data_IF_907178935573
#
_entry.id   IF_907178935573
#
_cell.length_a   1.000
_cell.length_b   1.000
_cell.length_c   1.000
_cell.angle_alpha   90.00
_cell.angle_beta   90.00
_cell.angle_gamma   90.00
#
_symmetry.space_group_name_H-M   'P 1'
#
loop_
_entity.id
_entity.type
_entity.pdbx_description
1 polymer ?
#
# COMPACT_ATOMS: atom_id res chain seq x y z
N UNK A 1 24.69 -9.21 2.33
CA UNK A 1 22.99 -9.15 3.12
C UNK A 1 22.37 -8.44 3.36
N UNK A 2 22.39 -7.01 3.14
CA UNK A 2 21.19 -6.06 3.52
C UNK A 2 20.18 -5.66 2.53
N UNK A 3 19.82 -6.43 1.47
CA UNK A 3 19.06 -6.09 0.41
C UNK A 3 17.42 -6.45 0.75
N UNK A 4 17.41 -8.14 1.25
CA UNK A 4 16.46 -8.37 1.29
C UNK A 4 15.41 -7.81 2.25
N UNK A 5 16.28 -7.49 3.51
CA UNK A 5 15.93 -6.97 4.83
C UNK A 5 14.78 -5.16 4.28
N UNK A 6 16.17 -4.39 3.09
CA UNK A 6 15.55 -3.55 3.07
C UNK A 6 13.86 -3.48 1.96
N UNK A 7 14.09 -4.52 0.87
CA UNK A 7 13.22 -4.91 0.22
C UNK A 7 11.74 -5.26 1.47
N UNK A 8 12.09 -5.93 2.24
CA UNK A 8 10.30 -6.46 2.55
C UNK A 8 10.33 -5.31 3.33
N UNK A 9 11.22 -4.34 3.93
CA UNK A 9 10.88 -3.14 4.88
C UNK A 9 10.35 -2.10 4.42
N UNK A 10 10.70 -1.93 2.65
CA UNK A 10 9.92 -0.94 1.69
C UNK A 10 8.46 -1.40 1.43
N UNK A 11 8.26 -2.88 0.78
CA UNK A 11 6.98 -3.25 0.76
C UNK A 11 5.83 -3.35 1.64
N UNK A 12 6.38 -3.58 3.12
CA UNK A 12 5.47 -3.27 4.30
C UNK A 12 5.40 -1.46 4.42
N UNK A 13 6.29 -0.94 4.31
CA UNK A 13 6.01 0.29 4.47
C UNK A 13 5.11 0.68 3.13
N UNK A 14 4.92 0.22 2.55
CA UNK A 14 4.07 0.62 1.49
C UNK A 14 2.46 0.01 1.91
N UNK A 15 2.67 -0.85 2.73
CA UNK A 15 1.28 -1.94 3.69
C UNK A 15 1.00 -0.31 4.35
N UNK A 16 1.36 -0.24 5.03
CA UNK A 16 1.49 1.09 6.23
C UNK A 16 1.07 2.02 5.85
N UNK A 17 1.84 2.45 4.79
CA UNK A 17 1.30 3.88 4.25
C UNK A 17 0.32 3.88 3.62
N UNK A 18 -0.10 3.41 2.59
CA UNK A 18 -1.43 2.63 2.15
C UNK A 18 -2.73 2.52 3.44
N UNK A 19 -2.50 1.71 4.65
CA UNK A 19 -3.55 2.18 5.96
C UNK A 19 -3.08 3.43 6.21
N UNK A 20 -2.48 4.08 6.48
CA UNK A 20 -2.36 5.04 6.91
C UNK A 20 -3.07 6.17 6.27
N UNK A 21 -3.34 6.32 4.82
CA UNK A 21 -3.41 7.15 4.22
C UNK A 21 -5.42 6.73 3.86
N UNK A 22 -5.64 5.91 4.20
CA UNK A 22 -7.08 5.31 3.77
C UNK A 22 -7.43 5.57 5.31
N UNK A 23 -6.86 5.56 6.82
CA UNK A 23 -7.71 6.00 7.68
C UNK A 23 -7.98 7.64 7.82
N UNK A 24 -7.12 7.87 7.50
CA UNK A 24 -7.02 9.51 7.26
C UNK A 24 -8.21 10.05 6.50
N UNK A 25 -8.07 9.48 5.18
CA UNK A 25 -9.52 9.72 4.23
C UNK A 25 -10.53 9.63 4.99
N UNK A 26 -10.36 8.26 5.45
CA UNK A 26 -11.95 8.01 6.41
C UNK A 26 -12.28 8.83 6.89
N UNK A 27 -11.42 9.52 8.16
CA UNK A 27 -11.87 10.58 9.13
C UNK A 27 -12.11 12.16 8.89
N UNK A 28 -11.32 12.54 7.83
CA UNK A 28 -10.40 14.17 7.41
C UNK A 28 -11.19 14.46 6.07
N UNK A 29 -11.68 13.52 5.41
CA UNK A 29 -12.22 13.37 4.30
C UNK A 29 -11.17 14.07 2.68
N UNK A 30 -10.13 14.17 3.31
CA UNK A 30 -8.57 14.71 2.74
C UNK A 30 -7.24 14.32 2.85
N UNK A 31 -6.25 13.69 2.24
CA UNK A 31 -4.75 13.70 2.28
C UNK A 31 -3.90 15.19 2.04
N UNK A 32 -2.72 14.74 2.00
CA UNK A 32 -1.79 15.51 1.69
C UNK A 32 -1.81 15.21 0.43
N UNK A 33 -1.63 16.32 -0.32
CA UNK A 33 -1.99 15.91 -2.18
C UNK A 33 -1.04 15.06 -2.82
N UNK A 34 0.21 14.80 -2.63
CA UNK A 34 1.24 14.31 -2.89
C UNK A 34 1.71 12.87 -2.13
N UNK A 35 0.91 12.78 -1.40
CA UNK A 35 1.01 11.21 -0.21
C UNK A 35 0.65 10.10 -0.97
N UNK A 36 -0.66 10.29 -1.79
CA UNK A 36 -1.07 9.19 -2.75
C UNK A 36 0.12 8.82 -3.28
N UNK A 37 0.61 9.48 -4.24
CA UNK A 37 1.18 9.50 -5.70
C UNK A 37 2.04 8.38 -6.04
N UNK A 38 3.47 8.30 -4.87
CA UNK A 38 3.89 6.78 -4.77
C UNK A 38 3.10 5.41 -4.79
N UNK A 39 2.63 5.64 -3.91
CA UNK A 39 1.53 3.96 -3.96
C UNK A 39 0.30 3.96 -5.45
N UNK A 40 -0.05 4.98 -5.51
CA UNK A 40 -0.80 4.98 -6.69
C UNK A 40 -0.11 4.80 -8.58
N UNK A 41 1.05 5.61 -7.90
CA UNK A 41 2.31 5.51 -9.15
C UNK A 41 2.92 3.69 -9.42
N UNK A 42 3.01 3.18 -8.13
CA UNK A 42 3.40 2.02 -8.13
C UNK A 42 2.56 0.73 -9.13
N UNK A 43 1.44 0.84 -9.07
CA UNK A 43 0.20 0.19 -9.32
C UNK A 43 0.48 -0.01 -11.26
N UNK A 44 0.98 1.20 -11.48
CA UNK A 44 1.42 0.85 -13.02
C UNK A 44 2.95 0.40 -13.27
N UNK A 45 3.43 0.12 -12.66
CA UNK A 45 5.07 -0.41 -12.60
C UNK A 45 4.95 -2.24 -12.59
N UNK A 46 4.16 -2.62 -13.46
CA UNK A 46 4.27 -3.92 -13.53
C UNK A 46 5.23 -4.78 -13.43
N UNK A 47 6.50 -4.79 -14.23
CA UNK A 47 7.59 -5.31 -14.54
C UNK A 47 8.72 -4.60 -14.49
N UNK A 48 9.06 -4.48 -12.84
CA UNK A 48 10.08 -3.59 -12.62
C UNK A 48 11.29 -4.04 -12.86
N UNK A 49 12.38 -3.37 -13.59
CA UNK A 49 13.75 -4.31 -13.61
C UNK A 49 14.42 -4.56 -12.15
N UNK A 50 14.40 -3.46 -11.59
CA UNK A 50 14.44 -3.55 -9.88
C UNK A 50 13.80 -3.62 -8.41
N UNK A 51 13.79 -3.90 -7.40
CA UNK A 51 12.76 -3.69 -6.63
C UNK A 51 12.54 -2.20 -6.52
N UNK A 52 13.58 -1.21 -6.17
CA UNK A 52 13.54 0.25 -5.81
C UNK A 52 12.88 0.91 -6.75
N UNK A 53 12.64 0.19 -7.92
CA UNK A 53 12.16 1.40 -9.13
C UNK A 53 10.70 1.42 -9.04
N UNK A 54 9.76 0.31 -8.32
CA UNK A 54 8.45 0.21 -7.46
C UNK A 54 7.95 1.69 -6.96
N UNK A 55 9.06 1.64 -6.03
CA UNK A 55 8.80 3.12 -5.16
C UNK A 55 9.67 4.59 -5.34
N UNK A 56 10.58 4.35 -5.84
CA UNK A 56 11.77 5.21 -5.78
C UNK A 56 12.60 5.34 -4.67
N UNK A 57 12.88 6.67 -4.29
CA UNK A 57 13.75 6.62 -3.21
C UNK A 57 12.33 6.43 -1.52
N UNK A 58 12.53 5.42 -1.02
CA UNK A 58 11.66 4.95 -0.33
C UNK A 58 11.17 6.08 1.14
N UNK A 59 12.40 6.80 1.09
CA UNK A 59 12.63 7.92 2.80
C UNK A 59 11.92 8.92 1.81
N UNK A 60 11.41 9.39 0.81
CA UNK A 60 10.90 10.15 0.49
C UNK A 60 9.26 9.48 0.18
N UNK A 61 9.03 8.32 -0.68
CA UNK A 61 7.93 8.43 -1.08
C UNK A 61 7.04 7.47 -0.04
N UNK A 62 7.80 6.79 0.83
CA UNK A 62 7.57 5.85 1.93
C UNK A 62 7.22 6.22 3.31
N UNK A 63 7.97 7.50 3.85
CA UNK A 63 8.37 7.82 4.84
C UNK A 63 7.46 7.71 6.09
N UNK A 64 6.22 7.64 5.83
CA UNK A 64 5.15 7.73 6.42
C UNK A 64 5.03 6.02 6.95
N UNK A 65 5.11 5.45 6.07
CA UNK A 65 4.81 3.47 5.95
C UNK A 65 6.17 3.38 6.52
N UNK A 66 7.52 3.68 6.54
CA UNK A 66 8.48 3.48 7.41
C UNK A 66 8.70 3.41 8.67
N UNK A 67 8.13 5.15 8.97
CA UNK A 67 8.16 5.33 10.41
C UNK A 67 6.52 4.61 11.23
N UNK A 68 5.42 4.32 10.83
CA UNK A 68 4.40 3.25 11.44
C UNK A 68 5.11 2.05 11.16
N UNK A 69 5.99 1.77 10.32
CA UNK A 69 6.45 0.48 10.66
C UNK A 69 7.70 0.41 11.82
N UNK A 70 7.93 1.38 12.46
CA UNK A 70 9.08 1.38 12.96
C UNK A 70 8.26 1.88 14.52
N UNK A 71 7.39 2.10 14.44
CA UNK A 71 6.28 2.07 15.77
C UNK A 71 5.86 0.77 16.29
N UNK A 72 5.71 0.13 15.18
CA UNK A 72 5.32 -1.27 15.30
C UNK A 72 6.00 -2.41 15.77
N UNK A 73 7.49 -1.84 14.97
CA UNK A 73 8.66 -2.38 15.44
C UNK A 73 9.02 -2.66 16.78
N UNK A 74 8.93 -1.21 17.28
CA UNK A 74 9.78 -0.34 18.53
C UNK A 74 8.48 -1.06 19.73
N UNK A 75 7.25 -1.46 19.67
CA UNK A 75 6.52 -1.79 20.61
C UNK A 75 6.25 -0.35 21.03
N UNK A 76 6.28 0.41 20.61
CA UNK A 76 5.84 1.79 21.20
C UNK A 76 4.30 1.75 22.45
N UNK A 77 4.59 2.04 23.28
CA UNK A 77 3.40 2.22 23.95
C UNK A 77 2.22 2.55 23.79
N UNK A 78 2.15 3.83 23.34
CA UNK A 78 1.42 4.56 22.36
C UNK A 78 0.41 3.83 21.58
N UNK A 79 1.52 3.12 20.54
CA UNK A 79 1.36 2.02 19.41
C UNK A 79 0.79 2.91 18.36
N UNK A 80 0.16 1.79 17.08
CA UNK A 80 -0.49 2.53 16.25
C UNK A 80 -1.55 3.15 16.43
N UNK A 81 -2.24 3.75 15.65
CA UNK A 81 -3.71 3.94 15.38
C UNK A 81 -4.42 2.53 15.10
N UNK A 82 -5.43 2.27 15.76
CA UNK A 82 -6.11 0.69 15.88
C UNK A 82 -6.25 -0.02 14.16
N UNK A 83 -7.27 1.90 14.03
CA UNK A 83 -7.82 1.24 12.34
C UNK A 83 -6.68 1.16 11.38
N UNK A 84 -5.54 1.96 11.59
CA UNK A 84 -4.08 1.24 10.64
C UNK A 84 -3.35 -0.01 11.07
N UNK A 85 -3.12 -0.19 11.77
CA UNK A 85 -3.12 -1.60 12.66
C UNK A 85 -4.46 -2.72 11.67
N UNK A 86 -5.65 -2.38 12.13
CA UNK A 86 -6.50 -3.26 11.15
C UNK A 86 -6.66 -3.78 10.07
N UNK A 87 -6.01 -2.20 9.29
CA UNK A 87 -6.31 -1.87 7.52
C UNK A 87 -5.03 -2.81 7.38
N UNK A 88 -3.78 -2.84 7.93
CA UNK A 88 -2.88 -3.29 7.69
C UNK A 88 -2.56 -4.54 7.35
N UNK A 89 -3.32 -5.20 8.40
CA UNK A 89 -3.62 -6.42 8.72
C UNK A 89 -4.19 -7.09 7.74
N UNK A 90 -5.51 -6.58 7.41
CA UNK A 90 -6.37 -6.88 5.96
C UNK A 90 -5.36 -6.98 5.06
N UNK A 91 -5.65 -6.37 4.46
CA UNK A 91 -4.12 -6.65 3.53
C UNK A 91 -3.34 -7.16 3.27
N UNK A 92 -2.53 -7.52 4.61
CA UNK A 92 -1.58 -8.58 4.47
C UNK A 92 -2.28 -10.28 4.48
N UNK A 93 -3.83 -10.20 5.08
CA UNK A 93 -4.47 -11.15 4.78
C UNK A 93 -5.47 -11.22 3.38
N UNK A 94 -5.66 -10.35 2.83
CA UNK A 94 -6.31 -10.21 1.63
C UNK A 94 -5.01 -10.88 0.63
N UNK A 95 -4.47 -10.09 0.72
CA UNK A 95 -2.84 -11.03 -0.23
C UNK A 95 -2.70 -12.43 -0.30
N UNK A 96 -2.98 -12.79 0.79
CA UNK A 96 -2.93 -14.98 0.81
C UNK A 96 -4.43 -15.23 -0.20
N UNK A 97 -5.29 -14.74 0.24
CA UNK A 97 -6.75 -15.17 -0.15
C UNK A 97 -6.41 -14.66 -2.27
N UNK A 98 -5.63 -13.60 -2.60
CA UNK A 98 -5.54 -13.30 -3.61
C UNK A 98 -4.24 -14.27 -4.45
N UNK A 99 -3.33 -14.92 -3.71
CA UNK A 99 -2.10 -16.12 -4.28
C UNK A 99 -3.06 -16.97 -4.56
N UNK A 100 -4.44 -17.12 -3.13
CA UNK A 100 -5.23 -18.78 -4.02
C UNK A 100 -5.89 -18.48 -5.61
N UNK A 101 -6.40 -17.60 -6.41
CA UNK A 101 -6.82 -16.58 -6.87
C UNK A 101 -6.06 -16.79 -8.30
N UNK A 102 -5.24 -17.22 -9.46
CA UNK A 102 -4.78 -16.90 -10.06
C UNK A 102 -5.41 -16.08 -11.29
N UNK A 103 -7.05 -16.53 -12.13
CA UNK A 103 -7.90 -16.04 -12.48
C UNK A 103 -7.79 -14.81 -11.83
N UNK A 104 -8.39 -13.93 -10.41
CA UNK A 104 -8.37 -12.77 -10.19
C UNK A 104 -6.96 -11.92 -10.17
N UNK A 105 -5.73 -12.34 -10.27
CA UNK A 105 -4.45 -12.02 -10.49
C UNK A 105 -4.81 -11.60 -11.90
N UNK A 106 -4.49 -12.36 -12.59
CA UNK A 106 -4.47 -12.13 -14.01
C UNK A 106 -5.69 -10.98 -14.54
N UNK A 107 -6.97 -11.03 -13.49
CA UNK A 107 -7.91 -10.21 -14.07
C UNK A 107 -7.14 -8.35 -13.58
N UNK A 108 -6.80 -8.58 -12.79
CA UNK A 108 -6.15 -7.39 -11.90
C UNK A 108 -5.06 -7.07 -12.96
N UNK A 109 -3.87 -7.86 -13.14
CA UNK A 109 -3.03 -6.95 -14.30
C UNK A 109 -3.50 -6.67 -15.38
N UNK A 110 -4.77 -7.13 -15.95
CA UNK A 110 -5.29 -6.33 -17.49
C UNK A 110 -5.88 -5.09 -17.04
N UNK A 111 -6.69 -5.20 -15.73
CA UNK A 111 -7.28 -4.34 -15.59
C UNK A 111 -6.50 -2.37 -15.10
N UNK A 112 -5.21 -3.27 -14.61
CA UNK A 112 -4.14 -2.19 -14.44
C UNK A 112 -3.73 -1.76 -15.61
N UNK A 113 -3.27 -2.80 -16.33
CA UNK A 113 -2.83 -1.98 -18.40
C UNK A 113 -4.17 -1.17 -18.50
N UNK A 114 -5.10 -1.42 -18.71
CA UNK A 114 -6.25 -0.75 -19.16
C UNK A 114 -6.56 0.35 -18.28
N UNK A 115 -5.88 0.72 -17.13
CA UNK A 115 -6.15 1.87 -16.47
C UNK A 115 -4.79 2.86 -16.73
N UNK A 116 -3.54 2.01 -17.35
CA UNK A 116 -2.80 2.68 -17.61
C UNK A 116 -2.85 3.30 -18.74
N UNK A 117 -3.60 3.27 -20.22
CA UNK A 117 -4.42 4.21 -21.00
C UNK A 117 -4.85 5.22 -20.26
N UNK A 118 -5.46 5.10 -19.70
CA UNK A 118 -6.20 6.48 -18.84
C UNK A 118 -5.08 7.18 -18.27
N UNK A 119 -3.88 7.09 -17.79
CA UNK A 119 -2.73 7.45 -16.92
C UNK A 119 -2.36 8.18 -18.30
N UNK A 120 -1.98 8.04 -19.29
CA UNK A 120 -1.16 8.62 -20.48
C UNK A 120 -1.55 9.63 -21.08
N UNK A 121 -3.30 9.68 -20.55
CA UNK A 121 -3.96 10.71 -21.21
C UNK A 121 -4.36 11.84 -20.09
N UNK A 122 -4.24 11.78 -18.84
CA UNK A 122 -4.65 12.34 -17.92
C UNK A 122 -3.31 12.39 -16.99
N UNK A 123 -2.87 11.81 -15.75
CA UNK A 123 -1.91 11.53 -15.10
C UNK A 123 -2.57 10.12 -14.12
N UNK A 124 -1.18 9.60 -13.80
CA UNK A 124 -1.49 8.34 -12.38
C UNK A 124 -2.48 8.50 -11.42
N UNK A 125 -2.34 9.75 -11.05
CA UNK A 125 -3.20 10.64 -9.96
C UNK A 125 -4.40 10.92 -10.32
N UNK A 126 -4.32 11.42 -11.51
CA UNK A 126 -5.96 12.20 -12.18
C UNK A 126 -7.10 11.39 -11.62
N UNK A 127 -8.43 12.11 -10.89
CA UNK A 127 -9.67 11.52 -10.60
C UNK A 127 -10.08 10.08 -11.83
N UNK A 128 -10.06 10.16 -12.71
CA UNK A 128 -10.08 9.69 -13.79
C UNK A 128 -9.40 8.20 -13.48
N UNK A 129 -8.25 8.12 -13.53
CA UNK A 129 -7.77 7.20 -13.62
C UNK A 129 -7.65 6.31 -12.44
N UNK A 130 -7.89 7.84 -11.29
CA UNK A 130 -8.22 7.09 -9.38
C UNK A 130 -9.39 6.13 -9.60
N UNK A 131 -10.55 6.78 -10.41
CA UNK A 131 -11.83 6.15 -10.18
C UNK A 131 -11.76 5.14 -11.13
N UNK A 132 -10.81 4.60 -11.77
CA UNK A 132 -10.56 3.68 -12.78
C UNK A 132 -9.79 2.14 -11.82
N UNK A 133 -8.99 2.45 -11.51
CA UNK A 133 -8.72 1.74 -9.98
C UNK A 133 -9.20 1.86 -9.02
N UNK A 134 -10.41 1.99 -8.72
CA UNK A 134 -11.68 1.98 -7.71
C UNK A 134 -12.33 1.09 -8.37
N UNK A 135 -13.31 1.23 -9.73
CA UNK A 135 -13.67 0.06 -10.39
C UNK A 135 -12.68 -1.02 -10.73
N UNK A 136 -11.68 -1.37 -10.80
CA UNK A 136 -10.88 -2.56 -10.55
C UNK A 136 -10.83 -3.06 -9.23
N UNK A 137 -10.99 -2.88 -8.27
CA UNK A 137 -10.49 -2.76 -6.90
C UNK A 137 -12.46 -3.52 -6.40
N UNK A 138 -13.22 -2.87 -7.19
CA UNK A 138 -14.48 -3.27 -7.11
C UNK A 138 -15.52 -4.70 -7.55
N UNK A 139 -14.72 -4.69 -9.10
CA UNK A 139 -14.90 -5.76 -10.00
C UNK A 139 -14.03 -6.95 -9.17
N UNK A 140 -13.05 -6.88 -8.35
CA UNK A 140 -12.48 -7.83 -8.39
C UNK A 140 -12.24 -8.29 -6.25
N UNK A 141 -11.32 -7.16 -5.51
CA UNK A 141 -11.30 -7.99 -4.48
C UNK A 141 -12.74 -7.54 -3.60
N UNK A 142 -13.67 -6.49 -4.25
CA UNK A 142 -14.59 -6.65 -2.94
C UNK A 142 -15.59 -8.14 -3.38
N UNK A 143 -15.30 -8.65 -4.31
CA UNK A 143 -16.32 -10.14 -4.36
C UNK A 143 -15.65 -11.05 -3.43
N UNK A 144 -14.28 -10.84 -2.52
CA UNK A 144 -13.70 -12.05 -2.15
C UNK A 144 -14.68 -12.28 -1.00
N UNK A 145 -14.85 -13.43 0.18
CA UNK A 145 -14.74 -13.20 0.89
C UNK A 145 -15.02 -12.40 2.13
N UNK A 146 -14.16 -12.17 2.43
CA UNK A 146 -13.01 -11.50 3.23
C UNK A 146 -13.28 -9.77 2.54
N UNK A 147 -13.43 -8.77 3.05
CA UNK A 147 -13.87 -7.59 2.90
C UNK A 147 -12.96 -6.27 4.13
N UNK A 148 -12.19 -5.27 3.40
CA UNK A 148 -11.72 -4.77 4.52
C UNK A 148 -12.91 -3.61 4.41
N UNK A 149 -13.33 -3.49 5.59
CA UNK A 149 -14.35 -2.32 6.59
C UNK A 149 -13.87 -1.28 6.89
N UNK A 150 -13.46 0.02 6.42
CA UNK A 150 -12.98 0.98 6.24
C UNK A 150 -14.17 1.52 6.91
N UNK A 151 -14.07 2.09 8.32
CA UNK A 151 -14.68 2.92 9.34
C UNK A 151 -14.15 4.55 9.41
N UNK A 152 -14.88 5.41 9.50
CA UNK A 152 -14.56 6.85 9.52
C UNK A 152 -15.64 7.70 9.77
N UNK A 153 -15.60 8.94 9.39
CA UNK A 153 -16.81 9.76 9.26
C UNK A 153 -17.59 9.57 7.97
N UNK A 154 -19.20 9.21 8.30
CA UNK A 154 -20.12 8.81 7.26
C UNK A 154 -19.58 9.81 5.83
N UNK A 155 -20.81 10.82 6.64
CA UNK A 155 -19.90 12.13 5.18
C UNK A 155 -19.05 12.06 4.70
N UNK A 156 -17.83 11.75 5.05
CA UNK A 156 -17.04 11.81 3.61
C UNK A 156 -16.67 10.45 2.93
N UNK A 157 -17.04 9.43 3.75
CA UNK A 157 -16.73 8.12 2.87
C UNK A 157 -18.25 7.48 1.82
N UNK A 158 -19.33 8.20 2.08
CA UNK A 158 -19.85 8.31 1.01
C UNK A 158 -20.01 9.22 -0.17
N UNK A 159 -18.82 10.23 -0.36
CA UNK A 159 -18.21 11.02 -1.62
C UNK A 159 -17.66 10.14 -2.39
N UNK A 160 -18.18 10.29 -3.82
CA UNK A 160 -17.33 9.40 -4.84
C UNK A 160 -15.58 9.18 -4.48
N UNK A 161 -15.29 10.71 -4.38
CA UNK A 161 -13.98 11.20 -4.19
C UNK A 161 -13.07 10.67 -3.09
N UNK A 162 -13.91 10.21 -2.09
CA UNK A 162 -13.12 9.77 -1.15
C UNK A 162 -13.15 7.99 -1.05
N UNK A 163 -14.59 7.59 -1.68
CA UNK A 163 -14.82 6.52 -1.55
C UNK A 163 -13.57 5.85 -2.76
N UNK A 164 -12.91 6.69 -3.82
CA UNK A 164 -12.45 6.00 -5.29
C UNK A 164 -10.99 5.59 -4.48
N UNK A 165 -10.39 6.89 -4.15
CA UNK A 165 -9.27 7.07 -3.36
C UNK A 165 -9.32 5.99 -2.38
N UNK A 166 -9.98 5.59 -1.31
CA UNK A 166 -9.32 4.65 -0.42
C UNK A 166 -9.58 2.90 -1.41
N UNK A 167 -10.16 2.91 -2.30
CA UNK A 167 -10.20 2.00 -2.94
C UNK A 167 -8.75 1.55 -3.99
N UNK A 168 -8.60 2.61 -4.58
CA UNK A 168 -7.47 2.84 -5.25
C UNK A 168 -5.96 2.98 -4.24
N UNK A 169 -6.02 3.48 -3.17
CA UNK A 169 -5.08 3.28 -1.94
C UNK A 169 -5.15 1.82 -1.62
N UNK A 170 -6.12 1.17 -1.11
CA UNK A 170 -6.04 -0.15 -0.83
C UNK A 170 -5.68 -1.09 -1.93
N UNK A 171 -5.88 -0.77 -3.01
CA UNK A 171 -5.42 -1.85 -4.42
C UNK A 171 -3.58 -1.78 -4.36
N UNK A 172 -3.28 -0.31 -4.08
CA UNK A 172 -1.90 -0.28 -3.84
C UNK A 172 -1.25 -0.67 -2.65
N UNK A 173 -1.98 -1.04 -1.36
CA UNK A 173 -1.72 -1.70 -0.12
C UNK A 173 -1.66 -2.97 -0.66
N UNK A 174 -2.31 -3.60 -1.10
CA UNK A 174 -2.21 -5.04 -1.13
C UNK A 174 -1.18 -5.29 -2.76
N UNK A 175 -0.97 -4.46 -3.62
CA UNK A 175 0.39 -4.77 -4.36
C UNK A 175 1.59 -4.42 -3.00
N UNK A 176 1.61 -3.52 -2.61
CA UNK A 176 3.10 -3.33 -1.33
C UNK A 176 2.78 -5.33 -0.51
N UNK A 177 1.91 -5.59 -0.59
CA UNK A 177 1.66 -6.77 0.96
C UNK A 177 2.05 -7.82 -0.86
N UNK A 178 2.08 -8.05 -1.62
CA UNK A 178 2.07 -8.90 -3.08
C UNK A 178 3.83 -8.99 -2.97
N UNK A 179 4.12 -7.89 -3.21
CA UNK A 179 5.83 -7.55 -3.10
C UNK A 179 6.16 -8.17 -1.64
N UNK A 180 6.29 -7.67 -0.66
CA UNK A 180 7.05 -8.52 0.22
C UNK A 180 6.35 -9.77 0.24
N UNK A 181 5.72 -10.82 0.21
CA UNK A 181 6.08 -12.17 0.10
C UNK A 181 6.56 -12.43 -1.17
N UNK A 182 6.82 -11.84 -2.32
CA UNK A 182 7.21 -11.84 -3.04
C UNK A 182 9.20 -12.09 -3.02
N UNK A 183 9.30 -10.88 -2.21
CA UNK A 183 10.55 -11.33 -1.11
C UNK A 183 10.53 -12.18 0.21
N UNK A 184 10.31 -12.99 -0.02
CA UNK A 184 10.23 -13.61 1.17
C UNK A 184 9.54 -13.36 2.80
N UNK A 185 8.58 -12.36 2.27
CA UNK A 185 7.81 -12.07 3.54
C UNK A 185 6.70 -13.00 4.24
N UNK A 186 6.50 -13.44 5.38
CA UNK A 186 5.23 -13.90 6.11
C UNK A 186 5.25 -13.34 7.27
N UNK A 187 3.61 -13.78 7.69
CA UNK A 187 3.00 -12.62 8.38
C UNK A 187 3.29 -12.86 9.72
N UNK A 188 4.09 -13.85 10.61
CA UNK A 188 4.72 -14.04 11.60
C UNK A 188 6.38 -13.77 11.62
N UNK A 189 6.65 -12.96 10.52
CA UNK A 189 8.65 -12.04 10.54
C UNK A 189 8.09 -10.86 11.34
N UNK A 190 7.02 -10.38 11.48
CA UNK A 190 6.09 -8.94 11.90
C UNK A 190 6.74 -9.10 13.16
N UNK A 191 6.56 -10.26 13.71
CA UNK A 191 6.31 -10.90 15.38
C UNK A 191 8.14 -11.32 15.49
N UNK A 192 8.44 -11.83 15.06
CA UNK A 192 10.09 -12.49 15.55
C UNK A 192 10.77 -12.06 15.02
N UNK A 193 11.03 -10.74 13.29
CA UNK A 193 11.82 -10.18 12.94
C UNK A 193 12.02 -8.50 13.12
N UNK A 194 11.28 -8.33 14.42
CA UNK A 194 11.44 -7.04 14.86
C UNK A 194 12.72 -5.49 14.64
N UNK A 195 13.29 -6.66 15.33
CA UNK A 195 14.68 -5.63 15.51
C UNK A 195 15.28 -5.58 14.14
N UNK A 196 15.28 -6.56 13.25
CA UNK A 196 15.79 -6.83 11.89
C UNK A 196 14.95 -5.70 10.58
N UNK A 197 13.60 -5.47 10.93
CA UNK A 197 13.25 -4.32 9.98
C UNK A 197 13.25 -3.09 10.41
N UNK A 198 13.00 -3.18 11.86
CA UNK A 198 13.53 -1.89 12.83
C UNK A 198 15.21 -1.03 11.86
N UNK A 199 16.17 -1.93 12.28
CA UNK A 199 17.30 -1.78 11.76
C UNK A 199 16.92 -1.43 9.90
N UNK A 200 16.44 -2.01 9.23
CA UNK A 200 16.10 -1.68 7.84
C UNK A 200 15.27 -0.45 7.60
N UNK A 201 14.25 -0.17 8.48
CA UNK A 201 13.79 1.20 8.39
C UNK A 201 14.50 2.54 9.02
N UNK A 202 15.29 2.15 9.65
CA UNK A 202 16.13 3.07 10.69
C UNK A 202 17.35 3.45 9.28
N UNK A 203 17.83 2.45 8.66
CA UNK A 203 19.31 2.47 7.49
C UNK A 203 18.14 3.16 6.29
N UNK A 204 16.89 2.98 6.09
CA UNK A 204 16.68 3.51 4.63
C UNK A 204 15.92 5.21 5.10
N UNK A 205 15.42 5.60 6.56
CA UNK A 205 15.01 7.01 6.29
C UNK A 205 16.66 7.95 7.16
N UNK A 206 17.66 6.64 6.93
CA UNK A 206 18.73 7.78 7.24
C UNK A 206 19.68 7.63 6.12
N UNK A 207 19.74 6.86 5.25
CA UNK A 207 20.19 7.29 3.53
C UNK A 207 20.14 8.50 2.94
N UNK A 208 21.10 9.34 2.41
CA UNK A 208 21.15 10.07 1.89
C UNK A 208 20.43 10.28 0.68
N UNK A 209 19.15 11.35 0.15
CA UNK A 209 18.39 11.40 -0.76
C UNK A 209 19.23 10.76 -2.21
N UNK A 210 18.75 10.12 -2.71
CA UNK A 210 19.63 9.47 -4.62
C UNK A 210 18.44 10.59 -5.45
N UNK A 211 19.71 11.65 -5.69
CA UNK A 211 19.02 12.62 -6.42
C UNK A 211 18.91 12.07 -8.16
#
# INVERSE_FOLDING_TARGET
MNNRSHEQAIALAAVFQAATLVEQLARTGDIAGDASDPLIKSLFEQSPAHFNDVYGDPKLNLGIGLRQLQVVCKRDPRGLNPDVTRYALSLLHLERKLFKSPAMISQLGQGIDAASRQAQHFSPTHENTVAALAGLYKQTLSNLSFRIRVTGNPTYLQTNYTANRVRALLLAGIRGAILWRQVGGKRWHLLTNRKRYLKACEELLNQPSRH
#
